data_IF_365718184099
#
_entry.id   IF_365718184099
#
_cell.length_a   1.000
_cell.length_b   1.000
_cell.length_c   1.000
_cell.angle_alpha   90.00
_cell.angle_beta   90.00
_cell.angle_gamma   90.00
#
_symmetry.space_group_name_H-M   'P 1'
#
loop_
_entity.id
_entity.type
_entity.pdbx_description
1 polymer ?
#
# COMPACT_ATOMS: atom_id res chain seq x y z
N UNK A 1 14.21 54.85 -16.40
CA UNK A 1 13.96 53.68 -15.85
C UNK A 1 12.22 52.68 -17.06
N UNK A 2 13.25 51.93 -18.11
CA UNK A 2 11.55 51.28 -18.76
C UNK A 2 11.96 50.09 -18.22
N UNK A 3 10.56 49.64 -18.05
CA UNK A 3 10.00 48.20 -17.41
C UNK A 3 9.83 47.92 -18.91
N UNK A 4 11.36 46.36 -18.90
CA UNK A 4 11.16 45.67 -19.82
C UNK A 4 10.02 44.81 -19.52
N UNK A 5 8.64 45.01 -20.27
CA UNK A 5 7.63 43.77 -20.84
C UNK A 5 8.14 42.55 -21.43
N UNK A 6 8.36 41.37 -20.55
CA UNK A 6 8.84 40.53 -21.09
C UNK A 6 7.49 39.66 -21.80
N UNK A 7 7.32 39.41 -23.02
CA UNK A 7 6.01 38.88 -23.29
C UNK A 7 6.25 37.57 -22.89
N UNK A 8 5.35 36.79 -22.68
CA UNK A 8 5.36 35.45 -22.44
C UNK A 8 5.19 34.87 -23.39
N UNK A 9 6.09 34.39 -24.46
CA UNK A 9 6.00 33.48 -25.00
C UNK A 9 6.22 32.45 -24.72
N UNK A 10 4.86 31.37 -24.70
CA UNK A 10 5.04 29.86 -25.13
C UNK A 10 5.88 28.90 -24.64
N UNK A 11 6.67 29.18 -23.53
CA UNK A 11 7.98 28.21 -23.49
C UNK A 11 7.07 26.56 -23.50
N UNK A 12 7.54 26.53 -24.53
CA UNK A 12 6.77 24.52 -24.19
C UNK A 12 7.84 23.64 -23.04
N UNK A 13 6.98 23.60 -22.21
CA UNK A 13 8.10 22.55 -20.91
C UNK A 13 8.01 21.25 -21.58
N UNK A 14 9.31 20.76 -21.69
CA UNK A 14 10.15 19.33 -21.56
C UNK A 14 9.60 18.77 -20.59
N UNK A 15 8.69 17.73 -20.75
CA UNK A 15 8.51 16.60 -19.75
C UNK A 15 8.92 15.33 -20.19
N UNK A 16 9.95 14.68 -19.71
CA UNK A 16 10.53 13.77 -19.62
C UNK A 16 9.71 12.83 -18.76
N UNK A 17 8.83 11.67 -19.93
CA UNK A 17 8.00 10.21 -18.80
C UNK A 17 9.18 9.86 -18.26
N UNK A 18 8.74 9.48 -17.22
CA UNK A 18 9.52 8.35 -15.80
C UNK A 18 8.42 7.25 -15.59
N UNK A 19 9.02 6.22 -15.31
CA UNK A 19 8.31 5.60 -14.67
C UNK A 19 7.07 5.20 -13.80
N UNK A 20 7.23 6.39 -13.13
CA UNK A 20 5.85 7.03 -12.34
C UNK A 20 4.90 7.10 -13.87
N UNK A 21 5.07 8.22 -14.46
CA UNK A 21 4.04 8.60 -15.64
C UNK A 21 3.80 7.34 -16.01
N UNK A 22 4.48 6.48 -16.86
CA UNK A 22 4.25 5.31 -17.21
C UNK A 22 3.37 4.39 -16.56
N UNK A 23 3.73 4.32 -15.30
CA UNK A 23 2.40 3.68 -14.19
C UNK A 23 1.03 4.29 -14.35
N UNK A 24 0.97 5.70 -14.21
CA UNK A 24 -0.60 6.14 -13.93
C UNK A 24 -0.73 6.10 -15.45
N UNK A 25 0.02 6.00 -16.39
CA UNK A 25 -0.62 6.19 -17.44
C UNK A 25 -1.13 4.63 -17.84
N UNK A 26 -0.32 3.63 -17.67
CA UNK A 26 -0.61 2.14 -17.92
C UNK A 26 -1.70 2.03 -17.33
N UNK A 27 -2.03 2.39 -16.24
CA UNK A 27 -2.94 1.76 -15.62
C UNK A 27 -4.22 3.31 -15.36
N UNK A 28 -4.51 3.78 -16.44
CA UNK A 28 -5.16 4.80 -16.18
C UNK A 28 -5.88 5.32 -14.96
N UNK A 29 -4.73 6.09 -14.46
CA UNK A 29 -5.07 6.45 -12.92
C UNK A 29 -6.04 7.86 -12.58
N UNK A 30 -5.96 8.57 -13.39
CA UNK A 30 -6.43 9.73 -13.65
C UNK A 30 -7.99 9.30 -14.09
N UNK A 31 -8.68 8.02 -15.17
CA UNK A 31 -9.97 7.60 -15.14
C UNK A 31 -10.21 7.14 -13.79
N UNK A 32 -9.59 6.23 -13.09
CA UNK A 32 -9.97 5.34 -11.70
C UNK A 32 -9.91 6.61 -10.67
N UNK A 33 -9.42 7.68 -10.75
CA UNK A 33 -9.56 8.49 -9.47
C UNK A 33 -11.25 9.07 -9.67
N UNK A 34 -11.17 9.41 -10.80
CA UNK A 34 -12.48 10.47 -11.36
C UNK A 34 -13.59 9.15 -10.77
N UNK A 35 -13.52 7.94 -11.35
CA UNK A 35 -14.67 6.84 -11.39
C UNK A 35 -14.69 6.55 -9.72
N UNK A 36 -14.26 7.09 -8.59
CA UNK A 36 -14.37 7.06 -7.23
C UNK A 36 -14.38 8.22 -7.21
N UNK A 37 -14.82 8.97 -7.85
CA UNK A 37 -15.99 10.14 -7.35
C UNK A 37 -14.29 10.94 -6.89
N UNK A 38 -13.39 11.32 -7.04
CA UNK A 38 -11.90 11.97 -6.62
C UNK A 38 -12.17 13.24 -7.90
N UNK A 39 -12.85 14.06 -7.62
CA UNK A 39 -13.25 15.04 -8.63
C UNK A 39 -13.01 16.40 -8.62
N UNK A 40 -12.61 17.04 -9.23
CA UNK A 40 -12.24 18.62 -8.97
C UNK A 40 -13.12 19.62 -9.86
N UNK A 41 -13.98 20.32 -10.08
CA UNK A 41 -14.65 21.03 -10.94
C UNK A 41 -13.89 22.27 -11.52
N UNK A 42 -12.57 23.00 -10.82
CA UNK A 42 -11.97 23.82 -11.49
C UNK A 42 -10.35 23.76 -10.97
N UNK A 43 -9.33 24.40 -11.72
CA UNK A 43 -8.12 24.24 -11.25
C UNK A 43 -7.32 23.29 -11.51
N UNK A 44 -5.87 22.91 -11.22
CA UNK A 44 -5.37 21.59 -11.47
C UNK A 44 -6.08 20.22 -11.05
N UNK A 45 -5.40 19.30 -12.43
CA UNK A 45 -6.22 17.63 -12.03
C UNK A 45 -5.95 16.97 -10.80
N UNK A 46 -6.75 16.31 -10.93
CA UNK A 46 -6.72 15.48 -9.75
C UNK A 46 -5.65 14.25 -10.12
N UNK A 47 -5.55 13.99 -10.79
CA UNK A 47 -4.39 13.52 -11.67
C UNK A 47 -2.67 14.10 -11.21
N UNK A 48 -2.60 15.43 -11.55
CA UNK A 48 -1.38 15.96 -11.15
C UNK A 48 -1.19 16.49 -9.82
N UNK A 49 -2.33 16.23 -9.23
CA UNK A 49 -2.46 16.66 -7.84
C UNK A 49 -2.05 15.17 -6.71
N UNK A 50 -2.38 14.39 -7.21
CA UNK A 50 -2.04 12.85 -6.65
C UNK A 50 -0.82 12.50 -7.25
N UNK A 51 -0.03 12.67 -8.35
CA UNK A 51 1.12 12.56 -8.51
C UNK A 51 1.80 13.07 -8.03
N UNK A 52 2.01 14.62 -8.32
CA UNK A 52 2.77 15.27 -6.83
C UNK A 52 2.72 14.86 -5.80
N UNK A 53 2.11 13.73 -4.95
CA UNK A 53 2.14 13.60 -3.79
C UNK A 53 2.78 12.45 -3.62
N UNK A 54 2.46 11.52 -4.94
CA UNK A 54 2.68 10.29 -4.76
C UNK A 54 3.85 10.00 -5.03
N UNK A 55 4.68 11.57 -5.60
CA UNK A 55 6.18 11.43 -6.21
C UNK A 55 7.30 11.86 -4.72
N UNK A 56 6.57 12.46 -3.64
CA UNK A 56 7.33 13.12 -2.49
C UNK A 56 8.20 12.21 -1.73
N UNK A 57 8.12 10.99 -1.54
CA UNK A 57 9.37 9.94 -1.37
C UNK A 57 10.52 10.21 -2.28
N UNK A 58 10.03 9.87 -3.36
CA UNK A 58 11.03 9.35 -4.49
C UNK A 58 12.23 10.61 -4.71
N UNK A 59 11.63 11.94 -3.99
CA UNK A 59 12.42 13.15 -3.96
C UNK A 59 13.13 13.35 -2.80
N UNK A 60 13.14 12.34 -1.63
CA UNK A 60 13.57 12.69 -0.71
C UNK A 60 12.47 13.40 0.08
N UNK A 61 11.48 13.85 -0.19
CA UNK A 61 10.87 14.88 0.28
C UNK A 61 9.05 14.64 1.09
N UNK A 62 8.79 15.00 2.14
CA UNK A 62 7.43 15.20 2.79
C UNK A 62 6.18 16.09 2.63
N UNK A 63 5.12 15.85 2.84
CA UNK A 63 4.37 17.10 2.58
C UNK A 63 4.52 18.43 3.07
N UNK A 64 4.96 18.40 3.77
CA UNK A 64 5.21 20.04 4.18
C UNK A 64 6.20 20.58 3.63
N UNK A 65 7.47 19.95 3.51
CA UNK A 65 8.93 20.49 2.30
C UNK A 65 8.42 20.43 0.88
N UNK A 66 8.08 19.55 0.27
CA UNK A 66 7.25 19.46 -0.48
C UNK A 66 6.48 19.96 -1.56
N UNK A 67 5.34 20.68 -0.68
CA UNK A 67 4.51 21.01 -0.81
C UNK A 67 3.98 22.11 -0.31
N UNK A 68 4.31 22.95 1.16
CA UNK A 68 3.92 23.99 1.76
C UNK A 68 5.26 24.94 1.98
N UNK A 69 6.33 24.25 1.74
CA UNK A 69 7.23 25.32 1.45
C UNK A 69 7.94 25.58 0.49
N UNK A 70 8.16 24.42 -0.83
CA UNK A 70 8.78 24.68 -1.70
C UNK A 70 7.97 25.24 -2.79
N UNK A 71 6.99 26.11 -3.05
CA UNK A 71 6.09 27.10 -3.65
C UNK A 71 6.42 26.46 -5.36
N UNK A 72 7.55 25.94 -5.90
CA UNK A 72 7.67 25.52 -7.25
C UNK A 72 7.04 24.68 -8.03
N UNK A 73 5.47 24.06 -6.96
CA UNK A 73 4.34 23.39 -7.90
C UNK A 73 3.44 24.28 -8.60
N UNK A 74 2.88 23.94 -9.37
CA UNK A 74 2.09 24.69 -10.56
C UNK A 74 0.78 25.02 -9.48
N UNK A 75 0.66 24.00 -8.50
CA UNK A 75 -0.60 24.36 -7.39
C UNK A 75 -0.03 24.99 -6.16
N UNK A 76 -1.46 25.19 -5.33
CA UNK A 76 -1.35 25.73 -3.69
C UNK A 76 -1.13 24.57 -3.44
N UNK A 77 -0.97 24.83 -1.92
CA UNK A 77 -0.88 23.92 -0.71
C UNK A 77 -2.38 23.87 -0.36
N UNK A 78 -3.07 24.35 -0.82
CA UNK A 78 -4.87 24.12 -0.44
C UNK A 78 -5.11 23.11 -1.27
N UNK A 79 -4.89 23.58 -2.58
CA UNK A 79 -5.20 22.67 -3.78
C UNK A 79 -5.05 20.96 -3.31
N UNK A 80 -4.37 20.77 -2.90
CA UNK A 80 -3.83 19.71 -2.27
C UNK A 80 -4.60 18.84 -1.04
N UNK A 81 -4.32 20.35 -0.27
CA UNK A 81 -5.20 19.35 0.79
C UNK A 81 -6.38 19.15 1.03
N UNK A 82 -7.42 20.13 0.03
CA UNK A 82 -8.38 19.95 -0.63
C UNK A 82 -8.90 18.64 -1.18
N UNK A 83 -7.66 18.26 -1.71
CA UNK A 83 -7.67 16.71 -2.54
C UNK A 83 -7.31 15.66 -1.25
N UNK A 84 -6.94 15.82 -0.28
CA UNK A 84 -6.81 14.50 1.18
C UNK A 84 -8.19 14.85 2.12
N UNK A 85 -8.69 15.51 1.80
CA UNK A 85 -9.59 15.99 2.91
C UNK A 85 -11.10 15.80 2.15
N UNK A 86 -10.94 15.58 0.74
CA UNK A 86 -12.30 15.26 0.35
C UNK A 86 -13.69 13.71 0.58
N UNK A 87 -14.45 14.25 1.32
CA UNK A 87 -15.51 13.49 1.99
C UNK A 87 -16.78 12.27 1.30
N UNK A 88 -16.40 12.95 -0.02
CA UNK A 88 -17.33 11.88 -0.74
C UNK A 88 -16.13 10.75 -1.37
N UNK A 89 -14.98 11.17 -1.50
CA UNK A 89 -13.76 10.29 -2.40
C UNK A 89 -13.86 9.00 -1.96
N UNK A 90 -14.03 8.04 -2.66
CA UNK A 90 -14.13 6.49 -2.39
C UNK A 90 -12.69 5.74 -2.81
N UNK A 91 -11.81 6.14 -2.19
CA UNK A 91 -10.40 5.67 -1.85
C UNK A 91 -10.41 4.13 -1.76
N UNK A 92 -11.03 3.53 -1.07
CA UNK A 92 -11.11 1.98 -1.47
C UNK A 92 -11.10 1.38 -2.10
N UNK A 93 -12.26 1.83 -3.13
CA UNK A 93 -12.77 1.63 -4.57
C UNK A 93 -11.40 1.68 -5.28
N UNK A 94 -10.69 3.00 -5.45
CA UNK A 94 -9.38 3.05 -5.97
C UNK A 94 -8.52 1.89 -6.03
N UNK A 95 -7.57 1.72 -4.79
CA UNK A 95 -6.96 0.87 -4.13
C UNK A 95 -7.65 -0.58 -5.10
N UNK A 96 -9.23 -0.89 -4.68
CA UNK A 96 -9.64 -2.27 -5.23
C UNK A 96 -9.42 -2.12 -6.60
N UNK A 97 -9.99 -1.33 -7.57
CA UNK A 97 -9.92 -0.97 -8.98
C UNK A 97 -8.62 -1.38 -9.30
N UNK A 98 -7.25 -0.40 -8.70
CA UNK A 98 -6.23 -0.46 -9.80
C UNK A 98 -5.40 -2.13 -8.77
N UNK A 99 -5.84 -2.99 -7.52
CA UNK A 99 -5.26 -4.24 -7.37
C UNK A 99 -6.12 -5.16 -8.39
N UNK A 100 -7.29 -4.97 -8.97
CA UNK A 100 -8.10 -6.16 -10.03
C UNK A 100 -6.97 -5.64 -11.30
N UNK A 101 -6.68 -4.30 -12.14
CA UNK A 101 -5.96 -4.35 -12.73
C UNK A 101 -4.64 -4.73 -12.72
N UNK A 102 -3.89 -4.43 -11.66
CA UNK A 102 -2.21 -5.51 -11.11
C UNK A 102 -2.39 -6.67 -10.88
N UNK A 103 -3.56 -7.59 -10.43
CA UNK A 103 -3.76 -8.70 -10.42
C UNK A 103 -3.67 -9.36 -11.59
N UNK A 104 -5.19 -9.02 -12.43
CA UNK A 104 -5.04 -9.34 -13.96
C UNK A 104 -3.61 -9.47 -14.62
N UNK A 105 -2.68 -8.46 -14.53
CA UNK A 105 -1.49 -8.42 -15.06
C UNK A 105 -0.23 -9.87 -14.43
N UNK A 106 -0.44 -9.82 -13.00
CA UNK A 106 0.46 -10.54 -12.22
C UNK A 106 0.10 -12.31 -12.63
N UNK A 107 -1.31 -12.91 -12.45
CA UNK A 107 -2.26 -13.90 -13.09
C UNK A 107 -1.86 -14.36 -14.03
N UNK A 108 -1.50 -13.73 -15.70
CA UNK A 108 -0.84 -13.84 -16.73
C UNK A 108 0.70 -14.56 -16.57
N UNK A 109 1.13 -13.73 -15.68
CA UNK A 109 2.55 -14.29 -15.09
C UNK A 109 2.97 -15.35 -14.11
N UNK A 110 1.97 -15.84 -13.81
CA UNK A 110 2.21 -16.48 -12.85
C UNK A 110 1.73 -17.83 -13.22
N UNK A 111 2.36 -19.58 -12.86
CA UNK A 111 2.03 -20.50 -13.37
C UNK A 111 0.86 -20.80 -12.31
N UNK A 112 -0.10 -21.76 -13.11
CA UNK A 112 -0.99 -22.25 -12.46
C UNK A 112 -0.58 -23.07 -11.24
N UNK A 113 0.34 -23.54 -10.92
CA UNK A 113 0.76 -24.68 -10.08
C UNK A 113 0.72 -23.35 -8.78
N UNK A 114 1.07 -22.10 -8.95
CA UNK A 114 0.99 -21.54 -7.52
C UNK A 114 -0.16 -21.14 -6.73
N UNK A 115 -0.01 -21.67 -5.37
CA UNK A 115 -1.36 -20.65 -5.22
C UNK A 115 -1.43 -19.56 -4.44
N UNK A 116 -2.83 -18.72 -4.93
CA UNK A 116 -2.75 -17.46 -4.24
C UNK A 116 -3.16 -17.33 -3.03
N UNK A 117 -2.67 -16.29 -2.40
CA UNK A 117 -3.56 -15.93 -0.92
C UNK A 117 -3.97 -14.54 -0.86
N UNK A 118 -5.04 -14.54 -0.12
CA UNK A 118 -5.18 -12.98 0.78
C UNK A 118 -4.60 -13.55 1.98
N UNK A 119 -3.79 -12.51 2.43
CA UNK A 119 -3.10 -12.18 3.78
C UNK A 119 -3.73 -11.44 4.72
N UNK A 120 -4.09 -11.30 5.92
CA UNK A 120 -4.71 -9.98 6.68
C UNK A 120 -4.05 -9.86 7.85
N UNK A 121 -3.40 -8.75 8.08
CA UNK A 121 -2.60 -8.42 9.41
C UNK A 121 -3.02 -7.08 9.79
N UNK A 122 -2.52 -6.64 11.13
CA UNK A 122 -2.76 -4.97 11.55
C UNK A 122 -1.47 -4.89 12.12
N UNK A 123 -0.93 -3.48 11.89
CA UNK A 123 0.59 -2.91 12.43
C UNK A 123 -0.01 -1.28 12.83
N UNK A 124 0.58 -1.08 13.79
CA UNK A 124 0.61 0.13 14.73
C UNK A 124 0.88 1.11 13.32
N UNK A 125 -0.38 2.60 13.49
CA UNK A 125 -0.64 3.38 12.54
C UNK A 125 -0.03 4.61 13.87
N UNK A 126 1.22 5.02 14.09
CA UNK A 126 1.51 5.77 15.32
C UNK A 126 1.38 7.25 14.96
N UNK A 127 0.69 7.79 15.98
CA UNK A 127 0.66 9.46 15.84
C UNK A 127 1.11 9.88 17.22
N UNK A 128 1.90 9.19 18.22
CA UNK A 128 1.94 9.20 19.64
C UNK A 128 2.67 10.48 19.39
N UNK A 129 2.81 11.76 18.88
CA UNK A 129 3.27 12.90 18.74
C UNK A 129 2.08 14.08 18.10
N UNK A 130 1.00 13.39 18.28
CA UNK A 130 -0.03 14.12 17.90
C UNK A 130 -1.26 14.16 19.26
N UNK A 131 -1.75 15.24 19.36
CA UNK A 131 -2.85 15.94 20.30
C UNK A 131 -4.04 16.02 19.71
N UNK A 132 -4.47 16.46 19.08
CA UNK A 132 -5.71 16.40 17.84
C UNK A 132 -6.12 15.84 16.60
N UNK A 133 -5.98 14.96 16.62
CA UNK A 133 -5.97 14.30 15.29
C UNK A 133 -7.59 13.35 15.67
N UNK A 134 -8.28 13.39 14.34
CA UNK A 134 -9.74 12.99 14.36
C UNK A 134 -9.96 11.54 14.98
N UNK A 135 -10.58 10.72 15.68
CA UNK A 135 -10.63 9.45 16.16
C UNK A 135 -9.62 9.27 16.65
N UNK A 136 -8.39 10.05 17.12
CA UNK A 136 -7.18 9.34 17.81
C UNK A 136 -7.41 8.80 19.14
N UNK A 137 -6.68 7.70 18.96
CA UNK A 137 -7.17 6.70 20.46
C UNK A 137 -5.37 6.12 20.97
N UNK A 138 -5.83 5.56 22.33
CA UNK A 138 -4.89 4.80 22.92
C UNK A 138 -4.98 3.52 22.94
N UNK A 139 -4.15 2.41 22.08
CA UNK A 139 -3.82 1.09 22.07
C UNK A 139 -2.58 0.02 22.40
N UNK A 140 -2.43 -0.88 22.56
CA UNK A 140 -1.66 -1.64 23.34
C UNK A 140 -0.82 -2.49 21.84
N UNK A 141 0.57 -1.56 21.63
CA UNK A 141 1.56 -2.02 21.01
C UNK A 141 2.33 -3.61 21.29
N UNK A 142 2.08 -4.92 20.95
CA UNK A 142 2.33 -6.57 21.39
C UNK A 142 3.70 -6.24 21.03
N UNK A 143 4.12 -5.35 19.97
CA UNK A 143 5.64 -6.07 19.46
C UNK A 143 6.73 -5.06 20.43
N UNK A 144 6.06 -3.86 20.80
CA UNK A 144 7.04 -3.33 21.53
C UNK A 144 6.67 -3.05 23.03
N UNK A 145 5.54 -3.58 23.74
CA UNK A 145 4.95 -3.67 24.75
C UNK A 145 4.85 -2.71 25.86
N UNK A 146 4.09 -1.66 24.86
CA UNK A 146 3.97 -0.33 25.39
C UNK A 146 2.50 0.14 24.41
N UNK A 147 2.16 1.26 25.58
CA UNK A 147 1.02 2.17 24.98
C UNK A 147 1.53 2.97 23.78
N UNK A 148 0.69 2.98 22.61
CA UNK A 148 0.53 4.19 21.85
C UNK A 148 -0.55 5.02 21.41
N UNK A 149 -0.41 6.23 20.94
CA UNK A 149 -1.37 7.07 20.14
C UNK A 149 -1.38 6.76 18.79
N UNK A 150 -2.40 6.62 18.26
CA UNK A 150 -2.98 6.24 16.65
C UNK A 150 -4.01 5.45 16.59
N UNK A 151 -3.73 4.45 15.65
CA UNK A 151 -4.39 3.35 15.25
C UNK A 151 -4.29 2.26 14.62
N UNK A 152 -4.71 1.07 14.86
CA UNK A 152 -4.62 -0.12 14.54
C UNK A 152 -4.79 -0.09 12.93
N UNK A 153 -3.99 -0.25 12.21
CA UNK A 153 -4.04 -0.42 10.36
C UNK A 153 -4.30 -1.73 9.99
N UNK A 154 -5.75 -2.46 9.91
CA UNK A 154 -5.83 -3.70 9.76
C UNK A 154 -5.63 -3.76 8.17
N UNK A 155 -5.27 -4.63 7.39
CA UNK A 155 -4.90 -4.41 5.99
C UNK A 155 -4.71 -6.30 5.31
N UNK A 156 -5.36 -5.90 4.06
CA UNK A 156 -5.47 -7.20 3.41
C UNK A 156 -5.03 -6.89 2.40
N UNK A 157 -3.67 -8.51 1.91
CA UNK A 157 -3.15 -7.72 0.66
C UNK A 157 -3.54 -9.06 0.13
N UNK A 158 -2.97 -8.97 -1.24
CA UNK A 158 -3.00 -10.90 -2.10
C UNK A 158 -1.80 -11.27 -2.07
N UNK A 159 -1.30 -11.84 -2.47
CA UNK A 159 -0.03 -12.44 -2.79
C UNK A 159 0.46 -13.83 -3.63
N UNK A 160 0.81 -14.43 -4.57
CA UNK A 160 1.54 -15.17 -5.30
C UNK A 160 2.75 -15.77 -4.30
N UNK A 161 2.97 -15.46 -3.50
CA UNK A 161 4.41 -15.48 -3.17
C UNK A 161 5.67 -14.77 -3.95
N UNK A 162 5.92 -14.54 -5.22
CA UNK A 162 6.62 -13.55 -5.47
C UNK A 162 6.06 -11.99 -5.70
N UNK A 163 4.73 -11.35 -5.46
CA UNK A 163 4.51 -10.19 -5.63
C UNK A 163 3.49 -10.31 -4.43
N UNK A 164 3.10 -9.06 -3.71
CA UNK A 164 2.09 -8.76 -2.54
C UNK A 164 1.93 -7.32 -2.89
N UNK A 165 0.38 -7.30 -3.55
CA UNK A 165 -0.78 -6.22 -3.66
C UNK A 165 -1.56 -6.10 -2.37
N UNK A 166 -1.22 -4.97 -1.45
CA UNK A 166 -2.25 -4.40 -1.09
C UNK A 166 -3.08 -3.86 -1.02
N UNK A 167 -4.39 -4.31 -0.47
CA UNK A 167 -5.91 -3.91 -1.49
C UNK A 167 -6.53 -3.41 -0.51
N UNK A 168 -6.90 -3.64 0.63
CA UNK A 168 -7.76 -2.48 1.36
C UNK A 168 -7.34 -2.42 2.66
N UNK A 169 -7.91 -1.72 3.38
CA UNK A 169 -7.57 -1.35 4.99
C UNK A 169 -8.48 -0.97 5.93
N UNK A 170 -8.16 -0.36 7.00
CA UNK A 170 -9.24 0.22 7.70
C UNK A 170 -8.38 1.24 9.01
N UNK A 171 -8.15 1.89 9.13
CA UNK A 171 -7.73 2.53 10.39
C UNK A 171 -8.73 2.76 11.16
N UNK A 172 -8.21 1.42 12.54
CA UNK A 172 -9.36 1.27 13.41
C UNK A 172 -8.93 2.30 15.13
N UNK A 173 -10.01 2.76 15.41
CA UNK A 173 -9.99 3.72 16.69
C UNK A 173 -10.86 2.18 17.70
N UNK A 174 -10.70 3.16 19.02
CA UNK A 174 -11.38 2.55 19.76
C UNK A 174 -12.88 2.65 20.21
N UNK A 175 -13.78 2.01 20.24
CA UNK A 175 -15.39 2.16 20.39
C UNK A 175 -15.24 2.68 21.66
N UNK A 176 -14.62 2.18 22.60
CA UNK A 176 -14.34 3.03 24.29
C UNK A 176 -14.40 4.46 24.63
N UNK A 177 -14.41 5.42 24.72
CA UNK A 177 -14.86 6.45 25.00
C UNK A 177 -13.50 7.03 26.16
N UNK A 178 -13.33 6.34 27.18
CA UNK A 178 -11.72 5.99 27.77
C UNK A 178 -10.67 5.80 27.37
N UNK A 179 -10.39 4.93 26.09
CA UNK A 179 -9.52 4.99 25.18
C UNK A 179 -9.47 5.55 23.81
N UNK A 180 -10.52 6.32 23.51
CA UNK A 180 -10.55 7.26 22.48
C UNK A 180 -10.67 8.60 22.87
N UNK A 181 -9.16 9.62 22.84
CA UNK A 181 -8.68 10.33 22.96
C UNK A 181 -9.66 12.00 22.35
N UNK A 182 -9.91 11.61 20.54
CA UNK A 182 -9.83 12.66 20.28
C UNK A 182 -11.38 11.85 19.47
N UNK A 183 -12.82 13.20 19.98
CA UNK A 183 -13.73 12.74 19.30
C UNK A 183 -13.90 12.67 17.49
N UNK A 184 -14.90 12.25 16.57
CA UNK A 184 -15.47 12.82 15.23
C UNK A 184 -15.46 14.62 15.00
N UNK A 185 -14.88 14.66 14.48
CA UNK A 185 -15.24 16.26 14.54
C UNK A 185 -16.02 17.06 13.47
N UNK A 186 -17.04 16.14 12.68
CA UNK A 186 -18.02 16.49 11.62
C UNK A 186 -19.44 15.49 12.14
N UNK A 187 -20.19 15.98 12.03
CA UNK A 187 -21.48 15.51 11.34
C UNK A 187 -21.78 15.69 9.75
N UNK A 188 -21.47 14.17 9.57
CA UNK A 188 -21.78 13.88 8.00
C UNK A 188 -22.88 13.29 7.32
N UNK A 189 -23.24 13.66 6.24
CA UNK A 189 -24.41 12.72 5.54
C UNK A 189 -24.20 11.36 5.34
N UNK A 190 -25.14 10.66 6.21
CA UNK A 190 -25.12 8.99 6.60
C UNK A 190 -24.55 8.59 4.69
N UNK A 191 -24.64 8.90 3.74
CA UNK A 191 -24.40 8.31 2.39
C UNK A 191 -22.85 8.68 2.23
N UNK A 192 -21.93 9.19 2.74
CA UNK A 192 -20.79 9.79 2.09
C UNK A 192 -19.56 8.80 2.84
N UNK A 193 -19.01 8.34 2.06
CA UNK A 193 -17.39 7.87 2.04
C UNK A 193 -17.38 7.93 3.67
N UNK A 194 -17.05 9.25 3.88
CA UNK A 194 -16.57 9.73 5.43
C UNK A 194 -17.25 9.21 6.37
N UNK A 195 -18.72 9.46 6.22
CA UNK A 195 -19.19 8.70 7.18
C UNK A 195 -19.22 6.80 7.47
N UNK A 196 -19.22 6.69 6.64
CA UNK A 196 -18.86 4.86 6.46
C UNK A 196 -17.80 4.93 7.01
N UNK A 197 -16.50 5.60 6.72
CA UNK A 197 -15.30 5.46 7.48
C UNK A 197 -15.08 5.80 8.59
N UNK A 198 -15.92 6.69 9.32
CA UNK A 198 -15.73 6.74 10.73
C UNK A 198 -16.66 5.90 11.52
N UNK A 199 -17.72 5.36 10.84
CA UNK A 199 -18.46 3.94 11.37
C UNK A 199 -17.40 2.26 11.61
N UNK A 200 -16.97 2.58 10.36
CA UNK A 200 -15.80 1.02 10.44
C UNK A 200 -14.89 1.71 11.47
N UNK A 201 -14.23 2.61 11.62
CA UNK A 201 -13.14 2.95 12.65
C UNK A 201 -13.26 2.28 13.76
N UNK A 202 -14.46 2.45 14.39
CA UNK A 202 -15.03 2.13 15.91
C UNK A 202 -15.95 0.75 15.62
N UNK A 203 -15.53 -0.24 14.88
CA UNK A 203 -16.15 -1.44 14.42
C UNK A 203 -15.00 -2.44 15.14
N UNK A 204 -15.28 -3.33 15.69
CA UNK A 204 -13.99 -4.36 16.10
C UNK A 204 -13.35 -4.84 14.75
N UNK A 205 -12.24 -4.98 14.80
CA UNK A 205 -11.44 -5.70 13.69
C UNK A 205 -11.77 -7.25 13.50
N UNK A 206 -12.43 -8.19 13.91
CA UNK A 206 -13.00 -9.37 13.69
C UNK A 206 -14.26 -9.25 12.47
N UNK A 207 -15.08 -8.20 13.41
CA UNK A 207 -16.29 -8.21 12.30
C UNK A 207 -16.12 -7.35 10.76
N UNK A 208 -14.82 -6.93 10.89
CA UNK A 208 -13.86 -6.24 9.15
C UNK A 208 -13.57 -6.97 8.51
N UNK A 209 -12.77 -8.02 9.02
CA UNK A 209 -12.24 -9.66 8.06
C UNK A 209 -13.03 -9.74 7.00
N UNK A 210 -14.34 -10.46 7.53
CA UNK A 210 -15.39 -10.63 6.46
C UNK A 210 -15.56 -10.15 5.68
N UNK A 211 -15.93 -8.45 5.75
CA UNK A 211 -16.49 -7.38 4.74
C UNK A 211 -15.37 -7.43 3.87
N UNK A 212 -13.81 -7.31 4.26
CA UNK A 212 -12.80 -6.85 3.20
C UNK A 212 -12.69 -7.90 2.22
N UNK A 213 -12.59 -9.38 3.04
CA UNK A 213 -12.67 -10.62 2.33
C UNK A 213 -13.72 -10.53 0.89
N UNK A 214 -14.95 -10.42 1.63
CA UNK A 214 -16.08 -10.16 0.34
C UNK A 214 -16.13 -8.87 -0.70
N UNK A 215 -15.43 -8.12 -0.36
CA UNK A 215 -14.96 -6.99 -1.15
C UNK A 215 -13.95 -7.13 -1.72
N UNK A 216 -12.98 -8.13 -1.90
CA UNK A 216 -12.17 -8.14 -2.67
C UNK A 216 -12.51 -9.25 -3.90
N UNK A 217 -13.27 -10.43 -3.19
CA UNK A 217 -13.55 -11.37 -4.13
C UNK A 217 -14.89 -10.79 -5.34
N UNK A 218 -15.72 -9.23 -4.64
CA UNK A 218 -16.48 -9.42 -5.91
C UNK A 218 -16.19 -8.11 -6.66
N UNK A 219 -14.83 -7.95 -6.52
CA UNK A 219 -14.18 -6.95 -7.10
C UNK A 219 -13.56 -7.92 -8.11
N UNK A 220 -13.62 -9.11 -8.24
CA UNK A 220 -13.05 -10.37 -9.22
C UNK A 220 -11.56 -10.52 -8.85
N UNK A 221 -10.58 -10.28 -7.77
CA UNK A 221 -9.69 -10.66 -7.35
C UNK A 221 -10.07 -12.02 -6.44
N UNK A 222 -9.03 -13.09 -7.24
CA UNK A 222 -9.32 -14.77 -6.84
C UNK A 222 -7.63 -14.70 -5.62
N UNK A 223 -8.43 -15.85 -4.74
CA UNK A 223 -7.48 -16.35 -4.13
C UNK A 223 -7.75 -17.99 -3.27
N UNK A 224 -6.87 -18.68 -3.72
CA UNK A 224 -7.52 -20.18 -2.75
C UNK A 224 -7.71 -19.91 -1.37
N UNK A 225 -6.66 -19.26 -0.42
CA UNK A 225 -6.56 -19.38 0.61
C UNK A 225 -6.47 -17.85 1.43
N UNK A 226 -6.92 -17.71 2.94
CA UNK A 226 -6.90 -16.97 3.26
C UNK A 226 -5.90 -17.22 4.77
N UNK A 227 -4.55 -16.19 4.72
CA UNK A 227 -3.85 -16.51 5.33
C UNK A 227 -3.99 -15.10 6.97
N UNK A 228 -4.21 -15.90 8.23
CA UNK A 228 -4.45 -14.77 9.36
C UNK A 228 -3.18 -15.53 10.56
N UNK A 229 -2.99 -14.64 11.37
CA UNK A 229 -2.22 -14.77 12.55
C UNK A 229 -3.25 -14.99 13.37
N UNK A 230 -2.37 -15.66 14.51
CA UNK A 230 -3.09 -15.95 15.66
C UNK A 230 -4.04 -15.20 16.45
N UNK A 231 -3.86 -13.48 16.35
CA UNK A 231 -5.11 -12.66 17.16
C UNK A 231 -6.40 -13.04 16.69
N UNK A 232 -6.36 -13.46 15.25
CA UNK A 232 -7.52 -13.33 14.70
C UNK A 232 -8.05 -15.03 14.39
N UNK A 233 -7.45 -16.08 14.93
CA UNK A 233 -8.03 -17.60 14.27
C UNK A 233 -8.27 -17.57 15.86
N UNK A 234 -9.37 -17.37 15.87
CA UNK A 234 -10.68 -17.74 16.82
C UNK A 234 -11.81 -18.77 15.81
N UNK A 235 -11.81 -19.49 16.66
CA UNK A 235 -13.47 -20.70 15.86
C UNK A 235 -14.29 -20.23 15.41
N UNK A 236 -14.82 -19.20 15.81
CA UNK A 236 -15.98 -18.05 15.78
C UNK A 236 -15.71 -17.13 14.05
N UNK A 237 -14.27 -16.64 14.05
CA UNK A 237 -13.81 -15.56 13.20
C UNK A 237 -13.44 -16.64 11.81
N UNK A 238 -13.15 -18.08 12.04
CA UNK A 238 -12.85 -18.94 11.59
C UNK A 238 -14.07 -19.35 10.17
N UNK A 239 -14.76 -19.62 11.38
CA UNK A 239 -16.07 -20.21 10.90
C UNK A 239 -16.87 -19.48 9.81
N UNK A 240 -17.11 -18.05 9.89
CA UNK A 240 -17.76 -16.70 9.40
C UNK A 240 -16.46 -16.46 8.02
N UNK A 241 -15.35 -16.50 8.03
CA UNK A 241 -14.34 -16.44 6.78
C UNK A 241 -13.94 -18.02 5.75
N UNK A 242 -14.64 -18.85 6.34
CA UNK A 242 -14.40 -20.05 5.50
C UNK A 242 -15.68 -20.18 4.93
N UNK A 243 -16.81 -19.66 5.10
CA UNK A 243 -17.93 -19.48 4.13
C UNK A 243 -17.41 -18.81 2.97
N UNK A 244 -16.65 -18.17 2.43
CA UNK A 244 -16.03 -17.02 2.07
C UNK A 244 -14.44 -17.67 0.91
N UNK A 245 -14.05 -18.48 1.64
CA UNK A 245 -12.20 -19.02 1.11
C UNK A 245 -12.14 -19.43 2.33
N UNK A 246 -10.91 -20.72 1.84
CA UNK A 246 -10.03 -21.42 3.21
C UNK A 246 -9.25 -21.05 3.78
N UNK A 247 -8.98 -20.86 5.01
CA UNK A 247 -8.15 -20.38 6.07
C UNK A 247 -7.22 -21.09 6.82
N UNK A 248 -6.39 -20.75 6.25
CA UNK A 248 -4.97 -20.93 7.29
C UNK A 248 -4.57 -20.47 8.03
N UNK A 249 -4.62 -20.40 9.40
CA UNK A 249 -4.22 -19.60 10.74
C UNK A 249 -3.37 -20.48 11.57
N UNK A 250 -2.75 -19.22 12.31
CA UNK A 250 -1.57 -20.22 13.47
C UNK A 250 -3.02 -19.62 14.77
N UNK A 251 -2.73 -20.72 15.54
CA UNK A 251 -3.39 -21.29 17.00
C UNK A 251 -3.06 -20.31 17.93
N UNK A 252 -3.70 -19.64 18.64
CA UNK A 252 -3.07 -19.24 20.02
C UNK A 252 -3.24 -20.72 20.73
N UNK A 253 -1.98 -20.58 21.64
CA UNK A 253 -1.85 -21.22 22.80
C UNK A 253 -3.18 -20.94 23.73
N UNK A 254 -4.23 -21.18 24.37
CA UNK A 254 -4.93 -21.09 25.25
C UNK A 254 -5.73 -22.04 25.94
N UNK A 255 -6.45 -21.71 26.89
CA UNK A 255 -7.17 -23.05 27.77
C UNK A 255 -8.80 -22.32 27.45
N UNK A 256 -8.72 -21.29 27.10
CA UNK A 256 -10.32 -20.67 26.58
C UNK A 256 -10.63 -20.64 25.41
N UNK A 257 -9.74 -21.79 24.51
CA UNK A 257 -10.54 -21.84 23.27
C UNK A 257 -10.34 -23.54 23.05
N UNK A 258 -11.93 -23.76 22.41
CA UNK A 258 -12.02 -25.37 22.44
C UNK A 258 -12.04 -26.05 21.45
N UNK A 259 -11.91 -27.02 20.65
CA UNK A 259 -12.20 -27.42 19.53
C UNK A 259 -12.43 -29.07 19.89
N UNK A 260 -13.67 -29.49 19.00
CA UNK A 260 -13.80 -30.73 19.38
C UNK A 260 -12.95 -31.66 18.84
N UNK A 261 -12.35 -32.85 19.40
CA UNK A 261 -11.72 -33.86 19.10
C UNK A 261 -11.80 -35.12 20.02
N UNK A 262 -12.29 -36.23 18.93
CA UNK A 262 -12.49 -37.79 19.52
C UNK A 262 -14.07 -37.24 19.89
N UNK A 263 -15.04 -36.72 19.65
CA UNK A 263 -16.42 -36.09 20.50
C UNK A 263 -16.06 -35.31 21.80
N UNK A 264 -15.14 -34.90 22.23
CA UNK A 264 -15.04 -34.44 23.59
C UNK A 264 -14.84 -32.48 23.14
N UNK A 265 -15.13 -31.40 23.86
CA UNK A 265 -14.42 -30.27 23.64
C UNK A 265 -13.13 -30.53 24.30
N UNK A 266 -12.13 -29.52 23.81
CA UNK A 266 -10.77 -30.17 24.44
C UNK A 266 -9.86 -28.53 23.50
N UNK A 267 -8.91 -27.89 24.60
CA UNK A 267 -8.43 -27.03 23.96
C UNK A 267 -6.99 -27.60 23.60
N UNK A 268 -6.04 -26.84 22.79
CA UNK A 268 -5.17 -26.85 21.75
C UNK A 268 -3.84 -27.84 22.49
N UNK A 269 -3.79 -27.43 23.97
CA UNK A 269 -2.73 -28.35 24.79
C UNK A 269 -3.15 -29.30 24.87
N UNK A 270 -4.35 -29.49 25.41
CA UNK A 270 -4.71 -30.99 25.53
C UNK A 270 -5.28 -32.01 24.45
N UNK A 271 -5.49 -31.36 23.26
CA UNK A 271 -5.72 -32.29 21.89
C UNK A 271 -3.76 -32.80 21.75
N UNK A 272 -2.83 -32.04 21.85
CA UNK A 272 -1.49 -32.11 21.48
C UNK A 272 -0.76 -32.97 22.46
N UNK A 273 -1.18 -32.78 23.74
CA UNK A 273 -0.85 -34.31 24.82
C UNK A 273 -0.95 -35.55 24.35
N UNK A 274 -2.47 -35.47 23.80
CA UNK A 274 -3.14 -37.21 22.90
C UNK A 274 -2.27 -37.87 21.64
N UNK A 275 -1.77 -36.79 21.22
CA UNK A 275 -1.36 -37.11 19.73
C UNK A 275 0.23 -37.96 19.77
N UNK A 276 0.29 -38.83 18.63
CA UNK A 276 1.47 -39.53 18.72
C UNK A 276 2.47 -38.63 18.03
N UNK A 277 3.91 -38.11 18.73
CA UNK A 277 4.41 -37.39 17.84
C UNK A 277 5.78 -37.67 17.34
N UNK A 278 5.84 -37.40 16.15
CA UNK A 278 7.26 -37.48 15.06
C UNK A 278 8.17 -37.09 16.10
N UNK A 279 9.59 -38.29 16.14
CA UNK A 279 10.63 -38.27 16.95
C UNK A 279 12.02 -37.60 16.06
N UNK A 280 12.74 -37.12 16.89
CA UNK A 280 14.20 -36.65 15.99
C UNK A 280 13.92 -35.41 15.41
N UNK A 281 14.24 -34.70 14.52
CA UNK A 281 14.77 -33.71 14.27
C UNK A 281 12.92 -33.31 12.84
N UNK A 282 12.14 -33.89 13.02
CA UNK A 282 10.74 -33.47 12.55
C UNK A 282 10.50 -31.76 12.55
N UNK A 283 9.69 -31.24 11.12
CA UNK A 283 9.78 -29.72 11.06
C UNK A 283 8.13 -30.14 11.65
N UNK A 284 7.24 -30.78 11.07
CA UNK A 284 5.68 -31.62 11.46
C UNK A 284 6.03 -32.51 12.88
N UNK A 285 5.23 -32.51 13.83
CA UNK A 285 5.35 -32.68 15.18
C UNK A 285 4.43 -34.24 14.81
N UNK A 286 2.96 -33.62 14.82
CA UNK A 286 1.81 -34.15 15.00
C UNK A 286 0.87 -33.36 13.70
N UNK A 287 -0.36 -34.11 13.14
CA UNK A 287 -1.96 -33.49 12.88
C UNK A 287 -2.85 -33.99 13.29
N UNK A 288 -3.51 -33.55 13.50
CA UNK A 288 -4.93 -34.46 13.56
C UNK A 288 -6.59 -33.44 13.11
N UNK A 289 -7.39 -34.03 12.78
CA UNK A 289 -8.81 -33.48 12.21
C UNK A 289 -9.30 -32.97 13.42
N UNK A 290 -9.82 -31.67 13.69
CA UNK A 290 -11.28 -31.68 15.11
C UNK A 290 -12.36 -30.62 13.89
N UNK A 291 -13.16 -30.35 14.93
CA UNK A 291 -14.58 -29.94 14.50
C UNK A 291 -14.77 -28.33 15.62
N UNK A 292 -14.77 -27.53 14.72
CA UNK A 292 -15.33 -26.32 14.98
C UNK A 292 -16.55 -26.16 15.63
N UNK A 293 -16.97 -25.21 16.14
CA UNK A 293 -18.01 -25.08 16.89
C UNK A 293 -19.44 -25.34 16.27
N UNK A 294 -19.44 -25.05 15.09
CA UNK A 294 -20.88 -25.48 14.17
C UNK A 294 -20.53 -26.49 13.40
N UNK A 295 -19.34 -27.49 13.70
CA UNK A 295 -19.43 -28.76 13.41
C UNK A 295 -18.63 -28.72 12.15
N UNK A 296 -17.43 -28.26 11.68
CA UNK A 296 -17.34 -27.79 10.24
C UNK A 296 -15.95 -28.61 10.94
N UNK A 297 -15.25 -29.65 10.35
CA UNK A 297 -14.26 -29.75 10.11
C UNK A 297 -12.68 -29.17 9.83
N UNK A 298 -11.71 -28.96 10.55
CA UNK A 298 -10.62 -28.58 10.35
C UNK A 298 -9.03 -29.18 10.77
N UNK A 299 -8.27 -29.76 10.18
CA UNK A 299 -6.88 -30.13 9.91
C UNK A 299 -6.05 -29.08 11.46
N UNK A 300 -5.36 -29.66 12.55
CA UNK A 300 -4.26 -28.92 12.97
C UNK A 300 -3.02 -29.80 12.23
N UNK A 301 -2.26 -28.56 12.79
CA UNK A 301 -0.56 -28.89 12.08
C UNK A 301 -0.07 -28.64 13.25
N UNK A 302 0.48 -29.49 13.87
CA UNK A 302 1.55 -29.36 14.62
C UNK A 302 3.47 -28.94 14.53
N UNK A 303 3.89 -27.77 14.61
CA UNK A 303 5.08 -27.36 13.68
C UNK A 303 6.09 -27.20 15.33
N UNK A 304 7.51 -27.66 14.72
CA UNK A 304 8.32 -27.40 15.96
C UNK A 304 8.45 -26.24 15.44
N UNK A 305 9.00 -25.28 16.95
CA UNK A 305 9.29 -23.64 16.78
C UNK A 305 10.32 -23.89 17.29
N UNK A 306 11.58 -23.66 16.47
CA UNK A 306 12.81 -23.80 16.41
C UNK A 306 13.98 -22.59 17.44
N UNK A 307 13.26 -21.72 17.50
CA UNK A 307 13.70 -20.52 18.66
C UNK A 307 13.21 -20.72 19.71
N UNK A 308 12.30 -21.34 20.23
CA UNK A 308 11.69 -21.17 21.58
C UNK A 308 11.78 -22.74 22.14
N UNK A 309 12.22 -23.42 21.59
CA UNK A 309 12.40 -25.17 21.64
C UNK A 309 10.92 -25.75 22.46
N UNK A 310 9.76 -25.41 21.02
CA UNK A 310 8.36 -25.31 21.27
C UNK A 310 7.41 -25.52 20.31
N UNK A 311 6.28 -25.85 20.39
CA UNK A 311 5.48 -26.25 19.11
C UNK A 311 4.48 -24.68 18.60
N UNK A 312 4.55 -24.59 17.43
CA UNK A 312 2.97 -23.70 17.19
C UNK A 312 2.25 -24.99 16.62
N UNK A 313 0.84 -24.15 16.19
CA UNK A 313 -0.66 -25.08 15.25
C UNK A 313 -0.92 -23.93 14.93
N UNK A 314 -1.03 -24.66 13.01
CA UNK A 314 -1.67 -24.37 12.15
C UNK A 314 -3.17 -24.77 11.96
N UNK A 315 -3.93 -24.14 11.57
CA UNK A 315 -5.08 -24.52 11.63
C UNK A 315 -5.52 -24.44 9.77
N UNK A 316 -5.77 -25.39 9.22
CA UNK A 316 -6.25 -24.85 8.02
C UNK A 316 -7.74 -25.69 8.31
N UNK A 317 -8.93 -25.33 7.25
CA UNK A 317 -10.37 -25.04 6.73
C UNK A 317 -10.53 -26.34 5.66
N UNK A 318 -9.40 -26.64 4.69
CA UNK A 318 -8.92 -27.35 3.55
C UNK A 318 -8.22 -28.47 4.35
N UNK A 319 -9.46 -29.30 4.49
CA UNK A 319 -8.39 -30.84 5.73
C UNK A 319 -8.23 -31.92 4.33
N UNK A 320 -8.14 -31.48 2.80
CA UNK A 320 -7.55 -32.06 2.24
C UNK A 320 -5.84 -31.93 1.91
N UNK A 321 -5.72 -30.51 2.41
CA UNK A 321 -3.83 -30.31 2.08
C UNK A 321 -2.96 -31.33 2.89
N UNK A 322 -2.01 -31.51 2.12
CA UNK A 322 -0.44 -32.41 3.53
C UNK A 322 -0.23 -31.29 3.81
N UNK A 323 0.08 -32.25 5.02
CA UNK A 323 0.47 -31.22 6.12
C UNK A 323 1.82 -30.56 5.74
N UNK A 324 2.81 -30.66 5.09
CA UNK A 324 3.94 -30.17 4.37
C UNK A 324 3.00 -28.56 3.96
N UNK A 325 2.51 -28.71 3.67
CA UNK A 325 1.30 -27.92 2.42
C UNK A 325 1.11 -26.64 3.16
N UNK A 326 0.02 -27.21 3.88
CA UNK A 326 -0.44 -26.15 5.22
C UNK A 326 1.07 -25.09 5.84
N UNK A 327 1.92 -26.01 6.38
CA UNK A 327 3.02 -24.87 6.67
C UNK A 327 3.56 -24.22 5.25
N UNK A 328 3.61 -24.72 4.34
CA UNK A 328 4.77 -23.58 3.10
C UNK A 328 3.63 -22.53 2.77
N UNK A 329 2.43 -23.00 2.42
CA UNK A 329 1.48 -21.78 2.19
C UNK A 329 1.46 -20.91 2.94
N UNK A 330 1.17 -21.15 4.36
CA UNK A 330 1.39 -20.11 5.71
C UNK A 330 2.42 -19.31 5.46
N UNK A 331 4.00 -19.57 5.26
CA UNK A 331 5.20 -18.61 5.30
C UNK A 331 4.70 -18.16 4.05
N UNK A 332 3.67 -18.03 3.42
CA UNK A 332 3.44 -16.32 2.60
C UNK A 332 2.85 -15.12 3.01
N UNK A 333 2.71 -15.52 4.50
CA UNK A 333 1.91 -14.57 5.47
C UNK A 333 2.94 -13.28 5.62
N UNK A 334 4.29 -13.77 5.71
CA UNK A 334 5.60 -12.78 6.13
C UNK A 334 5.33 -11.98 4.73
N UNK A 335 4.72 -11.89 3.56
CA UNK A 335 4.80 -11.02 2.58
C UNK A 335 4.09 -9.52 2.91
N UNK A 336 3.38 -9.40 4.01
CA UNK A 336 2.53 -8.25 4.71
C UNK A 336 3.36 -7.87 5.70
N UNK A 337 4.36 -8.62 6.40
CA UNK A 337 5.42 -8.08 7.01
C UNK A 337 6.12 -6.92 6.29
N UNK A 338 6.79 -8.22 5.82
CA UNK A 338 7.86 -6.77 4.36
C UNK A 338 6.98 -5.42 4.03
N UNK A 339 5.42 -5.72 3.30
CA UNK A 339 4.90 -4.73 3.21
C UNK A 339 5.16 -3.22 4.10
N UNK A 340 4.48 -4.01 4.80
CA UNK A 340 4.33 -2.88 6.60
C UNK A 340 5.78 -2.31 6.87
N UNK A 341 7.38 -3.05 6.54
CA UNK A 341 8.32 -3.03 6.55
C UNK A 341 8.97 -1.60 5.69
N UNK A 342 8.36 -2.02 4.35
CA UNK A 342 8.50 -1.09 3.24
C UNK A 342 8.02 0.00 3.31
N UNK A 343 6.59 0.14 3.86
CA UNK A 343 5.65 1.12 3.92
C UNK A 343 5.87 2.34 4.69
N UNK A 344 7.01 1.47 5.72
CA UNK A 344 7.20 2.61 6.84
C UNK A 344 8.21 3.37 6.82
N UNK A 345 9.42 2.31 6.12
CA UNK A 345 10.51 2.68 5.90
C UNK A 345 10.82 3.74 4.83
N UNK A 346 10.38 3.49 3.65
CA UNK A 346 10.89 4.31 2.54
C UNK A 346 9.71 5.42 2.14
N UNK A 347 8.59 4.46 2.30
CA UNK A 347 7.39 4.97 1.47
C UNK A 347 6.29 6.48 2.66
N UNK A 348 7.12 6.46 3.80
CA UNK A 348 6.50 7.48 4.52
C UNK A 348 4.94 7.03 5.07
N UNK A 349 4.92 5.56 5.32
CA UNK A 349 3.58 5.64 6.26
C UNK A 349 3.55 6.10 7.68
N UNK A 350 2.45 6.79 7.92
CA UNK A 350 2.15 7.34 8.97
C UNK A 350 3.29 8.81 9.12
N UNK A 351 3.85 8.72 8.20
CA UNK A 351 5.42 10.43 9.07
C UNK A 351 5.02 11.30 7.73
N UNK A 352 4.82 11.13 6.95
CA UNK A 352 4.89 12.27 5.59
C UNK A 352 3.87 13.27 5.59
N UNK A 353 2.53 12.87 6.69
CA UNK A 353 1.45 14.40 6.34
C UNK A 353 1.23 14.58 7.92
N UNK A 354 1.37 15.58 8.22
CA UNK A 354 0.78 16.07 9.74
C UNK A 354 -0.60 16.92 9.79
N UNK A 355 -1.51 15.73 9.66
CA UNK A 355 -3.23 16.30 9.10
C UNK A 355 -3.72 15.84 10.93
N UNK A 356 -5.40 16.88 10.71
CA UNK A 356 -5.80 15.92 12.00
C UNK A 356 -6.96 16.02 11.69
N UNK A 357 -7.14 15.98 10.26
CA UNK A 357 -8.62 15.30 9.44
C UNK A 357 -8.29 13.84 9.43
N UNK A 358 -9.20 12.90 9.59
CA UNK A 358 -9.18 11.48 9.28
C UNK A 358 -9.43 10.89 7.65
N UNK A 359 -9.97 11.87 7.01
CA UNK A 359 -10.09 11.49 5.43
C UNK A 359 -8.84 11.64 4.85
N UNK A 360 -8.07 12.31 5.27
CA UNK A 360 -6.29 12.85 5.07
C UNK A 360 -5.55 11.90 5.15
N UNK A 361 -5.57 11.22 6.14
CA UNK A 361 -5.03 10.46 6.44
C UNK A 361 -5.33 8.70 5.76
N UNK A 362 -6.82 8.41 5.44
CA UNK A 362 -7.32 7.70 4.48
C UNK A 362 -6.59 7.55 3.37
N UNK A 363 -6.68 8.92 2.58
CA UNK A 363 -6.27 9.62 1.23
C UNK A 363 -5.16 9.67 1.50
N UNK A 364 -3.71 9.81 2.47
CA UNK A 364 -2.37 9.62 2.14
C UNK A 364 -2.14 8.08 2.19
N UNK A 365 -2.94 7.79 3.27
CA UNK A 365 -2.79 5.56 3.55
C UNK A 365 -2.50 5.25 2.18
N UNK A 366 -3.99 5.65 1.47
CA UNK A 366 -4.15 4.90 -0.08
C UNK A 366 -3.05 5.35 -1.21
N UNK A 367 -2.45 6.34 -0.65
CA UNK A 367 -1.21 6.74 -1.75
C UNK A 367 -0.36 6.23 -1.56
N UNK A 368 -0.05 5.96 -0.76
CA UNK A 368 1.17 4.99 0.07
C UNK A 368 0.94 3.54 -0.95
N UNK A 369 0.20 3.01 -0.20
CA UNK A 369 -0.63 1.86 -0.83
C UNK A 369 -0.31 1.89 -2.26
N UNK A 370 -0.81 2.82 -3.00
CA UNK A 370 -0.42 2.64 -4.74
C UNK A 370 1.27 3.03 -5.05
N UNK A 371 1.99 3.60 -3.96
CA UNK A 371 3.55 3.48 -4.50
C UNK A 371 3.69 1.79 -4.01
N UNK A 372 3.33 1.29 -2.94
CA UNK A 372 3.69 0.20 -2.88
C UNK A 372 3.50 -1.11 -4.07
N UNK A 373 2.25 -0.76 -4.53
CA UNK A 373 1.59 -1.60 -5.90
C UNK A 373 2.63 -1.03 -7.16
N UNK A 374 3.08 -0.12 -7.52
CA UNK A 374 4.33 0.46 -8.21
C UNK A 374 5.45 -0.05 -8.07
N UNK A 375 6.07 -0.33 -6.76
CA UNK A 375 7.01 -1.05 -6.55
C UNK A 375 7.01 -2.61 -7.04
N UNK A 376 5.85 -3.13 -6.52
CA UNK A 376 5.71 -4.74 -6.96
C UNK A 376 5.43 -4.63 -8.31
N UNK A 377 4.99 -3.26 -8.89
CA UNK A 377 4.80 -3.75 -10.89
C UNK A 377 5.94 -3.68 -11.56
N UNK A 378 6.82 -2.73 -10.74
CA UNK A 378 8.54 -2.43 -11.38
C UNK A 378 9.14 -3.64 -11.21
N UNK A 379 9.15 -4.41 -10.47
CA UNK A 379 9.92 -5.61 -9.35
C UNK A 379 9.55 -6.97 -10.84
N UNK A 380 8.21 -6.97 -11.22
CA UNK A 380 7.43 -8.26 -11.69
C UNK A 380 7.79 -7.74 -13.38
N UNK A 381 7.63 -6.36 -13.79
CA UNK A 381 8.05 -6.32 -15.08
C UNK A 381 9.71 -6.99 -15.59
N UNK A 382 10.45 -6.11 -15.02
CA UNK A 382 11.92 -6.27 -15.14
C UNK A 382 12.40 -7.63 -15.11
N UNK A 383 12.11 -8.62 -14.12
CA UNK A 383 12.26 -9.94 -13.74
C UNK A 383 13.42 -9.24 -12.68
N UNK A 384 13.19 -8.36 -12.13
CA UNK A 384 14.19 -7.79 -11.39
C UNK A 384 14.80 -8.34 -9.47
N UNK A 385 15.29 -8.84 -9.42
CA UNK A 385 16.40 -9.65 -8.29
C UNK A 385 16.43 -8.87 -7.13
N UNK A 386 16.47 -7.24 -7.62
CA UNK A 386 16.61 -6.55 -6.65
C UNK A 386 15.91 -6.72 -5.72
N UNK A 387 16.05 -6.39 -4.21
CA UNK A 387 15.21 -5.56 -3.26
C UNK A 387 14.13 -4.40 -3.29
N UNK A 388 13.28 -4.56 -2.87
CA UNK A 388 12.33 -3.41 -2.54
C UNK A 388 12.94 -2.12 -1.92
N UNK A 389 13.66 -2.25 -1.40
CA UNK A 389 14.14 -1.21 -0.71
C UNK A 389 15.74 -0.15 -2.18
N UNK A 390 16.16 -1.31 -2.62
CA UNK A 390 17.35 -1.52 -3.62
C UNK A 390 16.39 -0.54 -4.78
N UNK A 391 15.47 -0.92 -5.19
CA UNK A 391 14.22 -0.34 -6.26
C UNK A 391 13.76 0.78 -6.32
N UNK A 392 13.37 1.06 -4.53
CA UNK A 392 12.92 2.23 -4.64
C UNK A 392 14.20 3.58 -4.72
N UNK A 393 15.54 3.21 -4.31
CA UNK A 393 16.31 4.44 -4.27
C UNK A 393 16.99 4.09 -6.04
N UNK A 394 16.69 3.71 -6.77
CA UNK A 394 16.96 3.01 -8.25
C UNK A 394 15.40 4.19 -8.65
N UNK A 395 14.33 4.67 -8.28
CA UNK A 395 13.74 5.41 -8.72
C UNK A 395 13.38 6.68 -8.25
N UNK A 396 14.34 6.79 -6.94
CA UNK A 396 14.73 8.19 -6.28
C UNK A 396 15.95 8.43 -7.52
N UNK A 397 17.06 7.75 -7.81
CA UNK A 397 17.97 8.23 -9.17
C UNK A 397 17.42 8.82 -10.13
N UNK A 398 16.47 7.84 -10.76
CA UNK A 398 15.57 8.04 -11.97
C UNK A 398 15.01 9.13 -12.26
N UNK A 399 13.99 9.78 -10.77
CA UNK A 399 13.63 11.26 -10.90
C UNK A 399 14.49 12.20 -10.28
N UNK A 400 15.44 12.21 -10.38
CA UNK A 400 16.50 13.06 -9.48
C UNK A 400 17.23 13.50 -11.27
N UNK A 401 17.66 12.61 -11.56
CA UNK A 401 18.03 12.81 -13.45
C UNK A 401 17.25 13.22 -14.16
N UNK A 402 16.03 13.22 -14.12
CA UNK A 402 14.82 13.65 -15.21
C UNK A 402 14.79 15.28 -14.64
N UNK A 403 15.01 15.57 -13.23
CA UNK A 403 15.09 16.44 -12.77
C UNK A 403 16.03 17.71 -12.82
N UNK A 404 17.41 16.92 -12.99
CA UNK A 404 18.22 17.50 -13.74
C UNK A 404 18.33 17.74 -15.26
N UNK A 405 18.03 17.28 -16.16
CA UNK A 405 17.84 17.10 -17.74
C UNK A 405 16.87 18.35 -17.96
N UNK A 406 16.23 18.57 -16.85
CA UNK A 406 14.48 19.26 -17.12
C UNK A 406 15.16 20.82 -16.81
N UNK A 407 15.74 21.02 -15.66
CA UNK A 407 16.55 21.77 -15.33
C UNK A 407 17.67 22.45 -16.41
N UNK A 408 18.44 21.15 -16.75
CA UNK A 408 19.28 22.18 -17.81
C UNK A 408 18.80 22.34 -18.97
N UNK A 409 17.89 22.08 -19.38
CA UNK A 409 17.08 21.78 -20.67
C UNK A 409 16.51 23.87 -20.83
N UNK A 410 15.52 23.85 -19.59
CA UNK A 410 15.35 24.99 -19.32
C UNK A 410 16.60 26.01 -19.15
N UNK A 411 17.77 25.70 -18.68
CA UNK A 411 19.14 27.15 -18.52
C UNK A 411 19.53 27.12 -19.99
N UNK A 412 19.38 26.01 -20.24
CA UNK A 412 19.72 26.12 -21.68
C UNK A 412 19.45 26.71 -23.30
N UNK A 413 17.65 26.73 -23.28
CA UNK A 413 17.05 27.75 -23.58
C UNK A 413 16.79 28.71 -23.06
N UNK A 414 17.01 29.41 -21.93
CA UNK A 414 16.70 30.75 -21.78
C UNK A 414 18.70 31.81 -22.17
N UNK A 415 19.31 30.55 -22.14
CA UNK A 415 20.85 30.81 -22.89
C UNK A 415 21.01 31.11 -23.94
N UNK A 416 20.64 30.28 -25.16
CA UNK A 416 19.91 30.59 -26.28
C UNK A 416 19.22 31.36 -26.88
N UNK A 417 18.13 31.97 -26.13
CA UNK A 417 17.17 33.00 -26.31
C UNK A 417 18.24 34.04 -25.77
N UNK A 418 19.23 34.81 -25.05
CA UNK A 418 19.66 35.57 -24.96
C UNK A 418 20.89 35.57 -25.66
N UNK A 419 21.43 34.57 -25.82
CA UNK A 419 22.48 34.62 -27.24
C UNK A 419 21.85 35.22 -29.01
N UNK A 420 20.34 34.78 -29.17
CA UNK A 420 19.80 35.69 -30.10
C UNK A 420 19.50 37.15 -29.86
N UNK A 421 19.23 37.04 -28.84
CA UNK A 421 18.87 38.90 -28.86
C UNK A 421 20.60 39.41 -28.58
N UNK A 422 21.84 39.13 -28.23
CA UNK A 422 22.75 39.96 -28.36
C UNK A 422 22.97 40.10 -30.00
N UNK A 423 22.53 39.37 -31.01
CA UNK A 423 22.71 39.47 -32.55
C UNK A 423 23.39 39.35 -33.26
N UNK A 424 25.00 38.81 -33.33
CA UNK A 424 25.82 37.88 -33.55
C UNK A 424 25.88 36.30 -33.76
N UNK A 425 25.51 35.29 -33.00
CA UNK A 425 24.64 33.75 -33.43
C UNK A 425 24.47 33.57 -34.44
N UNK A 426 24.72 32.62 -35.13
CA UNK A 426 23.97 32.21 -35.84
C UNK A 426 22.95 30.84 -35.58
N UNK A 427 21.97 30.84 -36.03
CA UNK A 427 20.95 30.24 -35.39
C UNK A 427 21.06 28.41 -35.19
N UNK A 428 21.56 27.97 -36.61
CA UNK A 428 22.30 26.95 -36.74
C UNK A 428 23.28 26.39 -35.94
N UNK A 429 24.48 27.02 -35.62
CA UNK A 429 25.27 26.88 -34.55
C UNK A 429 24.56 27.04 -33.31
N UNK A 430 23.95 28.07 -32.71
CA UNK A 430 22.97 27.92 -31.30
C UNK A 430 22.46 26.63 -31.24
N UNK A 431 21.49 26.29 -31.93
CA UNK A 431 21.00 25.19 -31.79
C UNK A 431 21.82 23.60 -32.17
N UNK A 432 22.44 23.70 -32.67
CA UNK A 432 23.52 22.56 -32.72
C UNK A 432 24.47 22.25 -31.37
N UNK A 433 24.42 23.20 -31.26
CA UNK A 433 25.59 23.48 -29.60
C UNK A 433 24.20 23.11 -28.60
N UNK A 434 22.96 23.50 -28.64
CA UNK A 434 22.22 23.31 -27.61
C UNK A 434 21.87 21.52 -27.57
N UNK A 435 21.45 20.96 -28.93
CA UNK A 435 21.47 19.84 -29.32
C UNK A 435 22.80 18.47 -28.83
N UNK A 436 23.90 19.24 -28.73
CA UNK A 436 25.07 18.40 -28.58
C UNK A 436 25.29 18.38 -27.23
N UNK A 437 25.03 19.31 -26.23
CA UNK A 437 25.25 19.35 -24.60
C UNK A 437 23.63 18.48 -24.22
N UNK A 438 22.58 18.62 -24.85
CA UNK A 438 21.38 17.86 -24.74
C UNK A 438 21.24 16.75 -24.63
N UNK A 439 22.37 15.94 -25.85
CA UNK A 439 22.41 14.42 -26.12
C UNK A 439 23.66 13.90 -25.49
N UNK A 440 24.48 14.44 -24.73
CA UNK A 440 25.52 14.53 -23.92
C UNK A 440 25.37 14.50 -22.47
N UNK A 441 24.44 15.04 -22.11
CA UNK A 441 23.52 15.03 -20.81
C UNK A 441 23.04 13.81 -20.42
N UNK A 442 21.98 13.37 -21.82
CA UNK A 442 21.07 12.39 -22.04
C UNK A 442 21.60 10.92 -21.37
N UNK A 443 22.92 11.04 -22.27
CA UNK A 443 24.22 9.86 -22.52
C UNK A 443 24.48 9.75 -21.25
N UNK A 444 24.71 11.03 -20.17
CA UNK A 444 25.29 10.81 -19.07
C UNK A 444 24.66 10.47 -18.14
N UNK A 445 23.06 10.33 -18.19
CA UNK A 445 22.18 9.73 -17.45
C UNK A 445 21.31 8.45 -17.53
N UNK A 446 21.51 7.61 -18.91
CA UNK A 446 20.91 6.97 -19.50
C UNK A 446 20.01 6.64 -19.91
N UNK A 447 19.42 8.12 -20.15
CA UNK A 447 18.11 8.28 -20.66
C UNK A 447 18.32 8.36 -22.48
N UNK A 448 17.25 8.08 -23.35
CA UNK A 448 17.34 8.25 -24.45
C UNK A 448 16.09 9.34 -24.96
N UNK A 449 16.63 10.07 -26.34
CA UNK A 449 15.68 11.12 -26.37
C UNK A 449 13.97 10.59 -26.93
N UNK A 450 13.80 9.54 -27.22
CA UNK A 450 12.18 9.09 -27.23
C UNK A 450 11.60 9.27 -25.71
N UNK A 451 12.35 9.59 -24.90
CA UNK A 451 11.82 10.04 -23.71
C UNK A 451 11.58 11.50 -23.75
N UNK A 452 11.43 12.15 -24.41
CA UNK A 452 11.64 13.58 -24.42
C UNK A 452 10.17 13.97 -25.13
N UNK A 453 9.11 14.06 -24.33
CA UNK A 453 7.34 14.73 -24.67
C UNK A 453 7.55 16.28 -24.71
N UNK A 454 7.35 16.81 -26.13
CA UNK A 454 6.86 18.04 -25.66
C UNK A 454 5.62 18.23 -25.19
N UNK A 455 5.21 18.18 -24.02
CA UNK A 455 3.87 18.96 -24.02
C UNK A 455 3.46 20.32 -24.85
N UNK A 456 2.77 20.34 -25.75
CA UNK A 456 2.05 21.40 -26.19
C UNK A 456 0.35 21.66 -25.45
N UNK A 457 0.80 22.51 -24.48
CA UNK A 457 -0.72 22.77 -23.50
C UNK A 457 -1.42 22.92 -24.42
N UNK A 458 -2.50 22.34 -24.69
CA UNK A 458 -3.80 22.96 -25.39
C UNK A 458 -5.02 22.74 -24.18
#
# INVERSE_FOLDING_TARGET
>A
MDHINIASESQGNIHVQSKIDDFFDRFRLGTLLHRCGVRKRHGHSVRSLTQAIFTLPFVGQNFFRGIVIKQDLPFSKDAAYQLLKGTTYNWRRLLLCLGRRLFAFFDRLTSEDRETVLIIDDSPYDRSRSKMVELLCRFWDHSTGRYLKGFRMLTICWSDGASCLPLDFSLLSSADAKTRLCASQKTLDKRCCAHQRRKEATVKATEHLVNMVKRIRSAGIRAQYLLIDSWFTMPATVTALAEHIDVIGMVKKSSKIFYRYNGHAMDLMNIYGKLKKRRGRAKILASTLVQLKDGREAKLVFVRDKRKKDWLALLSTDTSLPDADVVRIYGKRWDIEVFFKMAKQHLKLAKEIQCRNFDALIAHTSIVFMRYMFLAYQCRTETDHRTFGELFYLCCDEVSDISFIEALYRILTLATNQLRNIGNFCEKTASAFFDAIMDTALQCVGLSKNNLAMNTES
#
